data_IF_369259042151
#
_entry.id   IF_369259042151
#
_cell.length_a   1.000
_cell.length_b   1.000
_cell.length_c   1.000
_cell.angle_alpha   90.00
_cell.angle_beta   90.00
_cell.angle_gamma   90.00
#
_symmetry.space_group_name_H-M   'P 1'
#
loop_
_entity.id
_entity.type
_entity.pdbx_description
1 polymer ?
#
# COMPACT_ATOMS: atom_id res chain seq x y z
N UNK A 1 25.64 -14.59 -14.45
CA UNK A 1 24.65 -13.80 -14.46
C UNK A 1 24.12 -13.04 -13.33
N UNK A 2 23.60 -11.57 -13.37
CA UNK A 2 22.71 -11.27 -12.77
C UNK A 2 21.34 -12.16 -12.37
N UNK A 3 21.16 -11.89 -11.22
CA UNK A 3 19.57 -12.28 -10.84
C UNK A 3 18.28 -11.03 -11.20
N UNK A 4 17.33 -11.48 -11.78
CA UNK A 4 16.32 -10.14 -11.90
C UNK A 4 15.23 -9.97 -10.80
N UNK A 5 15.40 -8.95 -10.26
CA UNK A 5 13.66 -8.60 -9.43
C UNK A 5 12.88 -8.07 -10.02
N UNK A 6 11.63 -8.91 -10.15
CA UNK A 6 10.52 -8.29 -10.89
C UNK A 6 10.27 -7.81 -9.70
N UNK A 7 9.14 -6.44 -9.61
CA UNK A 7 8.35 -5.78 -8.81
C UNK A 7 7.41 -5.06 -9.46
N UNK A 8 6.22 -5.47 -8.81
CA UNK A 8 5.04 -4.74 -9.38
C UNK A 8 4.36 -3.40 -8.46
N UNK A 9 4.06 -2.45 -8.93
CA UNK A 9 3.71 -1.77 -8.04
C UNK A 9 2.04 -0.81 -8.59
N UNK A 10 1.60 -0.38 -7.90
CA UNK A 10 0.24 0.72 -8.10
C UNK A 10 0.54 2.12 -8.43
N UNK A 11 1.97 2.02 -7.38
CA UNK A 11 2.88 3.93 -7.49
C UNK A 11 3.00 4.25 -9.39
N UNK A 12 3.64 5.17 -9.12
CA UNK A 12 3.93 5.76 -10.28
C UNK A 12 5.21 5.67 -10.13
N UNK A 13 6.29 6.32 -10.79
CA UNK A 13 7.82 6.64 -10.39
C UNK A 13 8.30 7.34 -9.75
N UNK A 14 7.61 8.70 -9.61
CA UNK A 14 7.63 9.53 -8.63
C UNK A 14 7.01 9.23 -7.49
N UNK A 15 6.03 8.46 -6.79
CA UNK A 15 6.27 7.63 -5.76
C UNK A 15 6.62 7.52 -4.89
N UNK A 16 6.34 8.03 -3.52
CA UNK A 16 8.01 7.70 -2.85
C UNK A 16 8.05 6.22 -2.28
N UNK A 17 7.46 5.36 -2.44
CA UNK A 17 7.54 3.94 -2.35
C UNK A 17 8.70 3.62 -3.53
N UNK A 18 8.31 3.97 -4.67
CA UNK A 18 8.69 3.57 -5.88
C UNK A 18 10.15 4.11 -6.01
N UNK A 19 10.53 5.43 -5.50
CA UNK A 19 11.70 6.17 -5.08
C UNK A 19 12.54 6.17 -4.16
N UNK A 20 12.10 5.32 -2.92
CA UNK A 20 12.87 4.64 -2.12
C UNK A 20 13.27 3.44 -2.68
N UNK A 21 12.74 2.45 -3.31
CA UNK A 21 13.37 1.18 -4.10
C UNK A 21 14.39 1.48 -4.80
N UNK A 22 14.28 2.03 -5.78
CA UNK A 22 14.99 2.78 -6.77
C UNK A 22 16.20 3.80 -6.07
N UNK A 23 16.16 4.19 -5.40
CA UNK A 23 17.53 5.04 -4.36
C UNK A 23 17.92 4.24 -3.57
N UNK A 24 17.28 3.21 -3.20
CA UNK A 24 17.86 2.98 -1.26
C UNK A 24 18.08 1.37 -1.82
N UNK A 25 17.09 0.69 -2.11
CA UNK A 25 16.80 -0.62 -2.40
C UNK A 25 17.71 -1.39 -3.29
N UNK A 26 17.53 -0.70 -4.85
CA UNK A 26 17.87 -1.25 -5.92
C UNK A 26 19.42 -1.39 -5.75
N UNK A 27 20.40 -0.03 -5.60
CA UNK A 27 21.59 0.22 -5.27
C UNK A 27 22.04 -1.09 -3.83
N UNK A 28 21.62 -1.31 -3.32
CA UNK A 28 22.09 -2.32 -1.94
C UNK A 28 21.98 -3.82 -2.74
N UNK A 29 21.60 -4.23 -3.93
CA UNK A 29 21.32 -5.53 -4.26
C UNK A 29 22.21 -5.61 -5.38
N UNK A 30 22.83 -4.51 -6.12
CA UNK A 30 23.02 -4.34 -7.65
C UNK A 30 23.79 -5.39 -7.73
N UNK A 31 24.74 -5.82 -7.16
CA UNK A 31 25.98 -6.64 -7.35
C UNK A 31 25.63 -7.91 -7.61
N UNK A 32 24.54 -8.63 -7.66
CA UNK A 32 24.14 -9.61 -7.76
C UNK A 32 22.59 -9.99 -8.49
N UNK A 33 21.53 -8.43 -8.26
CA UNK A 33 20.47 -8.56 -8.78
C UNK A 33 20.02 -7.73 -9.69
N UNK A 34 19.49 -7.06 -10.76
CA UNK A 34 18.67 -6.38 -11.19
C UNK A 34 17.49 -5.97 -10.57
N UNK A 35 17.04 -4.61 -11.04
CA UNK A 35 15.45 -4.28 -10.82
C UNK A 35 14.56 -4.53 -12.03
N UNK A 36 13.91 -4.77 -12.13
CA UNK A 36 12.60 -4.81 -13.38
C UNK A 36 11.38 -4.15 -12.72
N UNK A 37 10.66 -3.46 -13.21
CA UNK A 37 9.65 -2.86 -12.37
C UNK A 37 9.03 -2.09 -13.08
N UNK A 38 7.42 -2.76 -13.11
CA UNK A 38 6.09 -1.96 -13.62
C UNK A 38 5.33 -0.79 -12.96
N UNK A 39 5.76 0.11 -12.83
CA UNK A 39 4.81 1.06 -12.54
C UNK A 39 3.46 1.67 -12.66
N UNK A 40 2.37 1.87 -11.85
CA UNK A 40 1.05 2.26 -12.34
C UNK A 40 0.27 1.20 -12.49
N UNK A 41 0.33 0.25 -12.25
CA UNK A 41 -0.28 -1.20 -12.40
C UNK A 41 -0.25 -2.24 -13.70
N UNK A 42 0.95 -1.71 -14.63
CA UNK A 42 1.32 -2.15 -15.85
C UNK A 42 1.67 -3.46 -16.33
N UNK A 43 1.96 -4.08 -14.90
CA UNK A 43 2.64 -5.65 -14.87
C UNK A 43 1.25 -6.61 -14.32
N UNK A 44 1.00 -5.68 -13.24
CA UNK A 44 -0.32 -6.74 -12.61
C UNK A 44 -1.30 -5.46 -12.01
N UNK A 45 -2.52 -6.62 -12.11
CA UNK A 45 -3.49 -5.37 -11.62
C UNK A 45 -3.16 -4.73 -9.84
N UNK A 46 -3.62 -3.67 -9.42
CA UNK A 46 -3.91 -3.57 -7.94
C UNK A 46 -4.65 -4.82 -7.01
N UNK A 47 -4.05 -5.35 -6.24
CA UNK A 47 -4.78 -6.56 -5.31
C UNK A 47 -4.52 -7.73 -6.03
N UNK A 48 -3.64 -8.03 -7.36
CA UNK A 48 -2.85 -9.40 -7.69
C UNK A 48 -1.71 -9.63 -7.52
N UNK A 49 -1.08 -8.94 -6.88
CA UNK A 49 0.51 -8.74 -6.33
C UNK A 49 0.78 -10.13 -5.88
N UNK A 50 0.68 -10.07 -4.53
CA UNK A 50 0.35 -11.07 -3.56
C UNK A 50 0.38 -12.61 -4.29
N UNK A 51 -0.30 -12.79 -5.31
CA UNK A 51 -1.08 -14.30 -5.71
C UNK A 51 0.09 -14.54 -7.05
N UNK A 52 0.81 -13.57 -7.40
CA UNK A 52 1.29 -13.29 -8.52
C UNK A 52 3.16 -13.69 -7.82
N UNK A 53 3.14 -12.99 -6.59
CA UNK A 53 4.23 -14.01 -5.98
C UNK A 53 4.10 -15.35 -5.25
N UNK A 54 3.12 -15.77 -5.06
CA UNK A 54 2.60 -16.58 -4.10
C UNK A 54 3.55 -17.80 -5.96
N UNK A 55 2.62 -17.99 -6.92
CA UNK A 55 2.33 -18.30 -7.63
C UNK A 55 4.54 -18.72 -8.76
N UNK A 56 5.33 -17.66 -8.21
CA UNK A 56 6.09 -17.40 -8.60
C UNK A 56 6.53 -16.71 -9.43
N UNK A 57 5.45 -15.94 -10.03
CA UNK A 57 5.62 -14.88 -11.53
C UNK A 57 5.75 -13.46 -11.00
N UNK A 58 6.25 -13.28 -9.88
CA UNK A 58 6.74 -11.81 -9.30
C UNK A 58 7.46 -11.88 -7.89
N UNK A 59 8.74 -11.22 -7.98
CA UNK A 59 9.84 -11.19 -7.45
C UNK A 59 9.01 -10.88 -6.02
N UNK A 60 8.64 -9.04 -6.04
CA UNK A 60 8.43 -8.21 -4.73
C UNK A 60 7.03 -7.21 -5.19
N UNK A 61 6.43 -6.63 -4.05
CA UNK A 61 5.79 -6.03 -4.10
C UNK A 61 5.65 -5.06 -3.21
N UNK A 62 4.74 -3.88 -2.98
CA UNK A 62 4.87 -3.24 -1.76
C UNK A 62 3.03 -3.31 -1.47
N UNK A 63 2.62 -4.03 -0.39
CA UNK A 63 1.44 -4.68 -0.26
C UNK A 63 1.02 -3.70 0.98
N UNK A 64 -0.37 -3.49 0.75
CA UNK A 64 -1.01 -3.13 2.23
C UNK A 64 -1.52 -4.20 3.27
N UNK A 65 -2.06 -4.20 4.49
CA UNK A 65 -2.08 -4.68 5.55
C UNK A 65 -3.90 -5.31 5.17
N UNK A 66 -4.57 -3.89 4.84
CA UNK A 66 -5.67 -4.89 3.60
C UNK A 66 -6.06 -5.74 2.57
N UNK A 67 -4.99 -5.93 1.97
CA UNK A 67 -4.21 -6.78 0.93
C UNK A 67 -4.15 -7.84 1.61
N UNK A 68 -3.52 -8.20 2.66
CA UNK A 68 -2.84 -8.97 3.04
C UNK A 68 -4.21 -9.85 3.91
N UNK A 69 -4.77 -8.84 4.57
CA UNK A 69 -6.37 -9.59 5.34
C UNK A 69 -6.98 -10.22 4.41
N UNK A 70 -6.82 -9.91 3.25
CA UNK A 70 -7.88 -11.09 1.82
C UNK A 70 -7.77 -12.44 1.98
N UNK A 71 -6.06 -12.56 2.77
CA UNK A 71 -5.54 -14.08 2.67
C UNK A 71 -5.10 -14.37 4.21
N UNK A 72 -5.61 -13.76 5.07
CA UNK A 72 -5.13 -13.98 6.52
C UNK A 72 -6.28 -12.61 7.44
N UNK A 73 -7.22 -13.26 7.68
CA UNK A 73 -8.00 -12.23 8.44
C UNK A 73 -7.35 -11.62 9.64
N UNK A 74 -6.46 -12.47 10.33
CA UNK A 74 -5.82 -11.68 11.32
C UNK A 74 -5.37 -10.83 10.94
N UNK A 75 -4.88 -10.21 9.68
CA UNK A 75 -3.87 -9.05 9.36
C UNK A 75 -4.96 -7.69 9.23
N UNK A 76 -6.56 -8.06 9.75
CA UNK A 76 -7.30 -7.28 9.99
C UNK A 76 -7.38 -6.01 11.06
N UNK A 77 -6.77 -6.49 12.10
CA UNK A 77 -6.32 -5.65 13.02
C UNK A 77 -5.11 -4.49 12.64
N UNK A 78 -4.57 -4.67 11.39
CA UNK A 78 -3.47 -3.70 11.22
C UNK A 78 -4.39 -2.93 10.24
N UNK A 79 -5.31 -3.03 9.58
CA UNK A 79 -6.44 -2.96 8.27
C UNK A 79 -7.54 -1.86 8.90
N UNK A 80 -7.50 -1.66 10.84
CA UNK A 80 -8.95 -1.04 11.58
C UNK A 80 -8.11 0.78 11.44
N UNK A 81 -9.23 1.54 11.26
CA UNK A 81 -8.40 2.83 11.39
C UNK A 81 -8.10 2.98 12.72
N UNK A 82 -7.19 4.30 13.19
CA UNK A 82 -7.03 4.60 14.71
C UNK A 82 -5.73 3.65 15.09
N UNK A 83 -5.07 2.21 14.75
CA UNK A 83 -4.78 1.80 15.26
C UNK A 83 -2.90 1.82 15.63
N UNK A 84 -2.41 2.81 14.48
CA UNK A 84 -1.64 3.15 14.31
C UNK A 84 -1.11 4.59 14.83
N UNK A 85 0.18 5.14 15.75
CA UNK A 85 -0.34 6.78 15.92
C UNK A 85 0.87 7.10 14.83
N UNK A 86 2.06 6.64 14.71
CA UNK A 86 3.07 7.38 13.62
C UNK A 86 3.97 5.89 13.55
N UNK A 87 5.10 6.52 12.32
CA UNK A 87 5.52 6.07 11.66
C UNK A 87 6.82 4.79 12.82
N UNK A 88 7.37 5.81 13.97
CA UNK A 88 7.64 5.40 14.38
C UNK A 88 7.06 3.78 15.37
N UNK A 89 5.43 4.43 15.62
CA UNK A 89 4.89 3.06 16.53
C UNK A 89 4.68 2.17 15.11
N UNK A 90 4.51 2.35 14.04
CA UNK A 90 4.58 1.28 12.83
C UNK A 90 5.98 0.20 13.01
N UNK A 91 6.69 1.18 12.99
CA UNK A 91 8.34 -0.10 13.07
C UNK A 91 8.18 -0.80 14.59
N UNK A 92 8.14 0.06 15.79
CA UNK A 92 8.19 -1.14 16.43
C UNK A 92 6.99 -2.02 16.67
N UNK A 93 5.95 -2.13 15.59
CA UNK A 93 4.84 -3.31 16.02
C UNK A 93 5.53 -3.87 15.01
N UNK A 94 5.90 -4.00 14.28
CA UNK A 94 6.58 -4.86 12.95
C UNK A 94 7.50 -5.58 13.24
N UNK A 95 8.74 -4.83 14.03
CA UNK A 95 10.09 -5.70 14.62
C UNK A 95 9.09 -6.24 15.90
N UNK A 96 8.12 -6.35 16.64
CA UNK A 96 7.49 -6.73 17.94
C UNK A 96 7.62 -8.13 17.86
N UNK A 97 8.48 -9.43 18.18
CA UNK A 97 7.92 -10.45 18.54
C UNK A 97 6.92 -11.04 18.42
N UNK A 98 5.56 -10.64 18.44
CA UNK A 98 4.12 -10.79 18.87
C UNK A 98 4.20 -11.00 17.20
N UNK A 99 4.66 -10.02 15.73
CA UNK A 99 4.66 -10.03 14.40
C UNK A 99 5.13 -11.28 14.09
N UNK A 100 5.91 -12.13 14.41
CA UNK A 100 6.53 -13.28 13.83
C UNK A 100 6.05 -14.26 13.69
N UNK A 101 4.36 -14.55 14.29
CA UNK A 101 3.33 -15.75 13.71
C UNK A 101 2.59 -15.13 12.31
N UNK A 102 2.79 -13.88 12.40
CA UNK A 102 2.06 -13.24 10.87
C UNK A 102 3.33 -13.26 10.10
N UNK A 103 4.39 -13.06 10.21
CA UNK A 103 5.56 -12.96 9.26
C UNK A 103 5.72 -14.46 8.92
N UNK A 104 5.69 -15.54 9.57
CA UNK A 104 5.64 -16.71 9.63
C UNK A 104 4.48 -17.13 8.64
N UNK A 105 3.03 -16.83 8.85
CA UNK A 105 1.64 -17.53 8.38
C UNK A 105 1.61 -16.88 7.02
N UNK A 106 2.36 -15.74 6.78
CA UNK A 106 2.68 -15.16 5.23
C UNK A 106 3.60 -16.13 4.26
N UNK A 107 4.70 -16.55 4.87
CA UNK A 107 5.63 -17.72 4.15
C UNK A 107 5.22 -18.74 4.30
N UNK A 108 4.63 -19.10 5.31
CA UNK A 108 4.12 -20.46 5.30
C UNK A 108 2.43 -20.94 4.08
N UNK A 109 1.92 -20.35 4.28
CA UNK A 109 0.49 -20.17 3.26
C UNK A 109 0.58 -19.28 1.89
N UNK A 110 1.44 -18.14 1.51
CA UNK A 110 1.39 -17.43 0.55
C UNK A 110 2.72 -17.54 0.15
N UNK A 111 4.17 -17.84 0.29
CA UNK A 111 5.31 -17.74 -0.41
C UNK A 111 5.43 -16.55 -0.13
N UNK A 112 5.44 -15.39 0.76
CA UNK A 112 5.59 -14.31 0.55
C UNK A 112 6.53 -13.82 2.22
N UNK A 113 7.59 -13.45 1.80
CA UNK A 113 8.60 -12.67 3.03
C UNK A 113 7.98 -11.24 3.11
N UNK A 114 7.85 -10.60 4.69
CA UNK A 114 7.20 -9.43 4.40
C UNK A 114 8.80 -9.10 5.28
N UNK A 115 9.46 -7.96 4.77
CA UNK A 115 10.99 -7.61 4.61
C UNK A 115 11.13 -6.23 6.07
N UNK A 116 9.87 -5.57 5.72
CA UNK A 116 9.96 -4.38 6.43
C UNK A 116 8.58 -3.54 6.08
N UNK A 117 8.74 -2.20 6.95
CA UNK A 117 7.02 -1.66 6.55
C UNK A 117 7.58 -0.08 6.26
N UNK A 118 6.78 0.27 5.23
CA UNK A 118 6.97 1.45 4.94
C UNK A 118 6.10 2.99 5.23
N UNK A 119 6.35 4.08 5.32
CA UNK A 119 5.49 4.94 6.15
C UNK A 119 4.79 6.11 5.00
N UNK A 120 3.93 6.16 4.47
CA UNK A 120 3.58 7.09 4.10
C UNK A 120 2.97 8.21 4.30
N UNK A 121 2.59 8.13 5.49
CA UNK A 121 1.39 9.01 5.69
C UNK A 121 0.63 9.13 6.51
N UNK A 122 -0.36 9.45 7.17
CA UNK A 122 -1.99 9.68 7.40
C UNK A 122 -2.39 9.26 6.02
N UNK A 123 -4.01 9.16 6.09
CA UNK A 123 -4.71 8.88 4.83
C UNK A 123 -5.67 10.25 5.18
N UNK A 124 -6.07 10.64 4.32
CA UNK A 124 -7.56 11.52 4.97
C UNK A 124 -8.72 11.75 3.37
N UNK A 125 -9.44 11.86 3.62
CA UNK A 125 -10.55 12.06 3.08
C UNK A 125 -10.26 13.41 1.84
N UNK A 126 -10.43 12.78 0.32
CA UNK A 126 -10.59 13.97 -0.61
C UNK A 126 -11.16 14.11 -1.01
N UNK A 127 -12.19 15.20 -1.28
CA UNK A 127 -13.51 15.59 -2.27
C UNK A 127 -13.60 16.39 -3.39
N UNK A 128 -14.04 15.61 -3.97
CA UNK A 128 -14.81 16.98 -4.99
C UNK A 128 -14.95 17.95 -4.83
N UNK A 129 -16.08 17.70 -4.09
CA UNK A 129 -16.94 19.27 -3.80
C UNK A 129 -16.19 20.55 -2.88
N UNK A 130 -16.13 21.44 -2.74
CA UNK A 130 -15.70 22.55 -1.96
C UNK A 130 -16.22 22.39 -0.51
N UNK A 131 -15.35 23.31 0.31
CA UNK A 131 -15.84 23.36 1.80
C UNK A 131 -17.53 23.72 1.95
N UNK A 132 -17.56 24.96 1.35
CA UNK A 132 -18.64 25.39 1.27
C UNK A 132 -20.04 24.57 0.43
N UNK A 133 -19.75 23.63 -0.59
CA UNK A 133 -20.54 22.53 -0.69
C UNK A 133 -20.65 21.58 -0.16
N UNK A 134 -19.88 21.03 0.49
CA UNK A 134 -19.90 19.86 1.43
C UNK A 134 -19.13 19.95 2.87
N UNK A 135 -19.92 20.49 3.88
CA UNK A 135 -18.81 21.04 5.44
C UNK A 135 -18.57 19.30 5.87
N UNK A 136 -17.34 18.95 6.27
CA UNK A 136 -16.70 17.80 7.20
C UNK A 136 -16.60 17.64 8.25
N UNK A 137 -17.44 17.89 8.88
CA UNK A 137 -17.10 17.76 10.65
C UNK A 137 -16.93 16.62 11.49
N UNK A 138 -17.92 15.48 10.91
CA UNK A 138 -18.15 14.05 11.60
C UNK A 138 -18.56 13.26 10.48
N UNK A 139 -18.47 12.21 11.08
CA UNK A 139 -18.91 10.86 9.81
C UNK A 139 -20.07 10.96 9.44
N UNK A 140 -20.69 11.70 9.88
CA UNK A 140 -22.55 11.40 9.24
C UNK A 140 -22.28 12.66 8.04
N UNK A 141 -21.22 13.90 8.04
CA UNK A 141 -21.51 14.42 6.67
C UNK A 141 -21.21 13.90 5.99
N UNK A 142 -20.28 12.62 5.75
CA UNK A 142 -19.85 11.84 4.76
C UNK A 142 -21.48 10.93 4.34
N UNK A 143 -22.32 11.11 4.56
CA UNK A 143 -23.85 10.05 4.19
C UNK A 143 -23.90 10.61 3.14
N UNK A 144 -24.09 9.68 1.84
CA UNK A 144 -24.35 9.64 0.71
C UNK A 144 -23.18 10.10 -0.56
N UNK A 145 -21.94 9.96 0.06
CA UNK A 145 -20.66 10.40 -0.64
C UNK A 145 -20.04 9.02 -0.73
N UNK A 146 -20.15 8.90 -2.08
CA UNK A 146 -19.51 7.71 -3.31
C UNK A 146 -17.75 7.87 -2.68
N UNK A 147 -17.52 7.29 -1.85
CA UNK A 147 -15.80 7.21 -1.60
C UNK A 147 -15.71 6.31 -2.01
N UNK A 148 -14.47 6.57 -2.97
CA UNK A 148 -13.39 5.59 -3.20
C UNK A 148 -12.76 4.66 -2.50
N UNK A 149 -12.43 3.57 -2.58
CA UNK A 149 -11.62 2.60 -1.75
C UNK A 149 -11.14 1.79 -2.54
N UNK A 150 -9.36 1.40 -2.17
CA UNK A 150 -9.03 -0.04 -3.20
C UNK A 150 -10.58 -1.31 -2.97
N UNK A 151 -9.95 -2.41 -3.89
CA UNK A 151 -11.16 -3.12 -3.98
C UNK A 151 -11.46 -4.39 -3.06
N UNK A 152 -10.65 -4.23 -1.95
CA UNK A 152 -10.94 -5.14 -0.70
C UNK A 152 -12.02 -4.77 0.23
N UNK A 153 -12.50 -6.24 0.73
CA UNK A 153 -13.40 -5.94 2.01
C UNK A 153 -12.89 -5.20 3.18
N UNK A 154 -11.95 -5.04 3.47
CA UNK A 154 -11.25 -4.69 4.32
C UNK A 154 -11.35 -2.79 4.33
N UNK A 155 -10.66 -2.07 3.02
CA UNK A 155 -10.81 -0.86 2.56
C UNK A 155 -12.09 -0.75 2.26
N UNK A 156 -13.35 -2.05 2.08
CA UNK A 156 -14.64 -1.20 2.25
C UNK A 156 -15.46 -1.25 3.43
N UNK A 157 -14.62 -1.87 3.91
CA UNK A 157 -15.28 -1.22 5.57
C UNK A 157 -14.84 -0.37 5.99
N UNK A 158 -13.73 -0.09 5.70
CA UNK A 158 -12.97 1.34 6.39
C UNK A 158 -14.08 2.38 6.08
N UNK A 159 -13.85 2.65 4.49
CA UNK A 159 -14.94 3.27 4.06
C UNK A 159 -16.28 3.78 4.43
N UNK A 160 -17.09 2.64 4.81
CA UNK A 160 -18.18 2.74 5.37
C UNK A 160 -18.12 3.18 6.86
N UNK A 161 -17.40 2.77 7.38
CA UNK A 161 -16.77 2.99 8.91
C UNK A 161 -16.73 4.41 9.27
N UNK A 162 -16.14 5.58 8.23
CA UNK A 162 -16.18 6.42 8.31
C UNK A 162 -17.05 7.46 7.68
N UNK A 163 -18.45 6.74 7.37
CA UNK A 163 -20.09 7.42 7.53
C UNK A 163 -20.00 7.47 5.69
N UNK A 164 -19.16 7.29 4.52
CA UNK A 164 -19.08 7.58 3.45
C UNK A 164 -20.04 6.23 2.99
N UNK A 165 -20.59 5.99 1.40
CA UNK A 165 -20.78 5.17 0.70
C UNK A 165 -19.39 4.25 -0.18
N UNK A 166 -19.04 3.34 0.28
CA UNK A 166 -17.68 2.84 -0.02
C UNK A 166 -18.09 2.44 -1.61
N UNK A 167 -16.86 2.79 -2.70
CA UNK A 167 -16.81 2.40 -3.81
C UNK A 167 -15.78 1.60 -4.25
N UNK A 168 -15.56 -0.05 -4.46
CA UNK A 168 -14.27 -0.18 -5.33
C UNK A 168 -14.02 0.13 -6.47
N UNK A 169 -12.64 0.63 -6.51
CA UNK A 169 -12.09 0.67 -7.52
C UNK A 169 -10.44 0.74 -7.49
N UNK A 170 -9.85 0.39 -8.86
CA UNK A 170 -8.39 0.20 -9.13
C UNK A 170 -8.05 1.62 -8.28
N UNK A 171 -6.81 1.41 -8.36
CA UNK A 171 -5.78 2.86 -8.13
C UNK A 171 -5.39 3.72 -9.45
N UNK A 172 -5.58 3.29 -10.38
CA UNK A 172 -5.08 3.90 -11.93
C UNK A 172 -6.44 4.21 -12.50
N UNK A 173 -7.86 3.69 -11.67
CA UNK A 173 -9.05 4.33 -12.41
C UNK A 173 -9.12 5.69 -11.49
N UNK A 174 -8.33 6.32 -10.45
CA UNK A 174 -9.53 7.53 -9.78
C UNK A 174 -9.21 8.22 -10.05
N UNK A 175 -8.18 9.15 -10.91
CA UNK A 175 -8.27 10.39 -11.05
C UNK A 175 -9.30 10.25 -12.24
N UNK A 176 -9.58 9.35 -12.93
CA UNK A 176 -10.70 9.23 -14.34
C UNK A 176 -12.14 9.56 -13.39
N UNK A 177 -12.13 8.72 -12.60
CA UNK A 177 -13.35 8.79 -11.73
C UNK A 177 -13.54 9.99 -10.96
N UNK A 178 -12.45 10.39 -10.23
CA UNK A 178 -12.98 11.52 -9.93
C UNK A 178 -13.07 12.83 -10.71
N UNK A 179 -12.74 12.99 -11.94
CA UNK A 179 -12.49 13.72 -13.38
C UNK A 179 -14.05 13.62 -13.36
N UNK A 180 -14.86 12.33 -13.85
CA UNK A 180 -16.04 12.44 -14.53
C UNK A 180 -16.83 12.51 -13.30
N UNK A 181 -17.04 12.13 -12.62
CA UNK A 181 -17.75 12.17 -10.74
C UNK A 181 -18.29 11.09 -10.86
N UNK A 182 -17.87 9.93 -11.30
CA UNK A 182 -17.87 8.50 -11.13
C UNK A 182 -18.23 8.58 -9.57
N UNK A 183 -17.01 8.94 -8.76
CA UNK A 183 -16.40 9.12 -7.42
C UNK A 183 -17.12 10.22 -6.94
N UNK A 184 -16.98 10.76 -5.70
CA UNK A 184 -17.17 11.78 -4.89
C UNK A 184 -16.11 12.06 -4.65
N UNK A 185 -15.58 11.14 -3.83
CA UNK A 185 -14.31 11.41 -3.59
C UNK A 185 -13.27 10.22 -3.35
N UNK A 186 -12.00 10.13 -2.90
CA UNK A 186 -11.40 9.25 -2.64
C UNK A 186 -10.53 9.50 -0.62
N UNK A 187 -9.46 8.24 -0.49
CA UNK A 187 -8.96 8.63 0.49
C UNK A 187 -7.30 8.09 0.32
N UNK A 188 -6.45 8.92 0.32
CA UNK A 188 -4.90 8.69 0.78
C UNK A 188 -4.52 9.50 1.14
N UNK A 189 -2.68 9.28 1.51
CA UNK A 189 -1.99 10.17 1.99
C UNK A 189 -1.55 11.69 1.30
N UNK A 190 -1.38 12.53 1.88
CA UNK A 190 -1.22 13.74 0.64
C UNK A 190 0.03 13.69 -0.09
N UNK A 191 1.17 12.87 -0.07
CA UNK A 191 2.27 12.70 -0.84
C UNK A 191 1.50 11.88 -1.89
N UNK A 192 0.42 11.27 -2.05
CA UNK A 192 -0.28 10.18 -2.76
C UNK A 192 -1.22 11.57 -3.82
N UNK A 193 -1.60 12.10 -3.04
CA UNK A 193 -2.65 13.00 -3.53
C UNK A 193 -1.87 13.92 -4.68
N UNK A 194 -0.50 14.25 -4.45
CA UNK A 194 0.52 14.74 -5.05
C UNK A 194 1.10 14.21 -6.54
N UNK A 195 1.26 13.02 -6.14
CA UNK A 195 1.99 12.22 -6.74
C UNK A 195 0.96 11.86 -8.10
N UNK A 196 -0.30 11.51 -7.64
CA UNK A 196 -1.35 11.13 -9.15
C UNK A 196 -2.16 12.40 -9.12
N UNK A 197 -1.67 13.86 -9.46
CA UNK A 197 -2.55 15.10 -9.19
C UNK A 197 -3.89 15.20 -9.19
N UNK A 198 -4.44 13.94 -7.81
CA UNK A 198 -6.14 14.23 -6.96
C UNK A 198 -6.22 15.47 -7.25
N UNK A 199 -5.07 16.58 -6.67
CA UNK A 199 -5.55 17.92 -6.27
C UNK A 199 -6.16 18.54 -7.85
N UNK A 200 -6.27 17.91 -8.66
CA UNK A 200 -6.38 18.91 -10.34
C UNK A 200 -8.25 18.46 -10.38
N UNK A 201 -8.54 17.56 -9.64
CA UNK A 201 -9.77 17.16 -10.02
C UNK A 201 -10.58 17.01 -8.50
N UNK A 202 -9.58 17.47 -7.16
CA UNK A 202 -10.24 17.45 -6.55
C UNK A 202 -11.04 18.85 -5.72
N UNK A 203 -11.62 19.22 -4.99
CA UNK A 203 -11.35 21.45 -4.37
C UNK A 203 -11.27 21.26 -2.64
N UNK A 204 -11.28 20.13 -1.79
CA UNK A 204 -10.80 19.70 -0.54
C UNK A 204 -10.20 18.45 0.35
N UNK A 205 -9.24 18.87 1.23
CA UNK A 205 -9.25 17.76 1.89
C UNK A 205 -9.79 17.89 3.40
N UNK A 206 -10.66 16.55 3.50
CA UNK A 206 -11.16 16.55 4.85
C UNK A 206 -9.65 16.14 5.83
N UNK A 207 -9.13 16.38 7.04
CA UNK A 207 -8.04 15.90 7.67
C UNK A 207 -8.40 15.03 8.75
N UNK A 208 -9.38 13.87 7.98
CA UNK A 208 -9.68 12.63 9.07
C UNK A 208 -8.90 12.38 9.68
N UNK A 209 -7.51 12.16 9.48
CA UNK A 209 -6.38 10.92 10.15
C UNK A 209 -6.77 9.57 10.47
N UNK A 210 -7.70 9.16 9.72
CA UNK A 210 -8.35 7.78 9.98
C UNK A 210 -7.24 6.66 9.93
N UNK A 211 -6.64 6.37 8.94
CA UNK A 211 -5.51 5.64 9.16
C UNK A 211 -4.11 6.15 9.27
N UNK A 212 -2.99 5.50 9.58
CA UNK A 212 -1.42 6.01 9.04
C UNK A 212 -1.50 4.28 8.37
N UNK A 213 -1.12 5.37 6.97
CA UNK A 213 -0.89 4.01 5.63
C UNK A 213 0.39 3.12 6.24
N UNK A 214 -0.09 1.63 6.25
CA UNK A 214 0.65 0.29 6.53
C UNK A 214 1.10 0.01 4.87
N UNK A 215 2.14 -0.15 4.63
CA UNK A 215 2.56 -0.99 3.96
C UNK A 215 3.94 -1.66 3.94
N UNK A 216 4.33 -3.23 3.50
CA UNK A 216 4.91 -3.93 3.43
C UNK A 216 6.21 -4.56 2.32
N UNK A 217 7.05 -3.99 2.30
CA UNK A 217 7.84 -5.00 1.76
C UNK A 217 7.32 -6.21 1.37
N UNK A 218 7.02 -6.64 0.60
CA UNK A 218 6.68 -8.18 0.10
C UNK A 218 7.55 -8.88 -1.04
N UNK A 219 8.06 -10.01 -0.13
CA UNK A 219 8.90 -10.50 -1.28
C UNK A 219 8.84 -11.96 -1.10
N UNK A 220 9.57 -12.73 -2.48
CA UNK A 220 9.09 -13.95 -2.95
C UNK A 220 9.86 -15.00 -1.96
N UNK A 221 9.18 -15.65 -0.94
CA UNK A 221 10.45 -16.41 -0.22
C UNK A 221 10.82 -17.64 -0.88
N UNK A 222 10.77 -18.32 -2.00
CA UNK A 222 11.16 -19.05 -2.91
C UNK A 222 12.45 -18.66 -2.99
N UNK A 223 12.43 -17.27 -4.00
CA UNK A 223 13.48 -16.35 -4.24
C UNK A 223 14.32 -15.97 -2.92
N UNK A 224 13.71 -15.57 -1.74
CA UNK A 224 15.18 -15.22 -0.61
C UNK A 224 15.72 -16.89 -0.47
N UNK A 225 14.72 -17.76 -0.44
CA UNK A 225 15.66 -18.99 0.08
C UNK A 225 16.55 -19.83 -1.28
N UNK A 226 16.53 -18.87 -2.10
CA UNK A 226 17.68 -19.01 -3.51
C UNK A 226 18.66 -18.29 -3.46
N UNK A 227 18.39 -17.46 -2.26
CA UNK A 227 20.03 -16.08 -2.06
C UNK A 227 20.47 -16.66 -0.62
N UNK A 228 21.96 -16.62 -0.97
CA UNK A 228 23.11 -16.68 0.10
C UNK A 228 22.84 -15.94 1.20
N UNK A 229 23.26 -16.59 2.54
CA UNK A 229 23.35 -15.40 3.73
C UNK A 229 23.84 -14.02 3.34
N UNK A 230 24.71 -13.61 2.67
CA UNK A 230 25.07 -12.86 2.09
C UNK A 230 24.24 -11.63 1.33
N UNK A 231 23.63 -11.99 0.61
CA UNK A 231 22.90 -11.52 -0.56
C UNK A 231 21.09 -11.34 0.11
N UNK A 232 20.97 -12.46 0.97
CA UNK A 232 19.48 -11.97 1.94
C UNK A 232 20.13 -11.07 2.79
N UNK A 233 21.04 -11.10 3.25
CA UNK A 233 21.29 -9.83 4.40
C UNK A 233 21.35 -8.62 3.77
N UNK A 234 21.70 -8.12 2.22
CA UNK A 234 21.62 -6.83 1.51
C UNK A 234 19.61 -6.89 1.01
N UNK A 235 19.72 -8.01 0.90
CA UNK A 235 18.16 -7.25 0.94
C UNK A 235 17.41 -7.20 1.94
N UNK A 236 17.62 -7.55 2.83
CA UNK A 236 17.44 -7.22 4.64
C UNK A 236 17.26 -5.52 4.55
N UNK A 237 18.70 -5.42 5.03
CA UNK A 237 19.20 -4.36 5.15
C UNK A 237 18.40 -3.44 3.72
N UNK A 238 18.60 -3.20 2.93
CA UNK A 238 17.56 -2.38 1.34
C UNK A 238 16.45 -2.23 1.62
N UNK A 239 16.15 -3.52 2.44
CA UNK A 239 14.37 -3.31 2.74
C UNK A 239 14.55 -1.95 4.13
N UNK A 240 15.14 -2.42 4.88
CA UNK A 240 14.66 -1.69 6.34
C UNK A 240 15.17 -0.39 5.84
N UNK A 241 16.39 0.22 5.05
CA UNK A 241 16.69 1.12 4.79
C UNK A 241 15.63 2.37 4.11
N UNK A 242 15.22 1.29 3.32
CA UNK A 242 14.08 1.83 2.05
C UNK A 242 13.24 2.95 2.60
#
# INVERSE_FOLDING_TARGET
NALTFTMATSGSETDMRSVAIVNVFAPMVSDFADMQIGYNSTMFDQGTELDAISRGNLTMSIASAQELAQFFPEFSIFATGYVHQDAAHQVRVFNDPLMDSFKKTAEDKLGVKLLSVMYLGKRHVNLRQTKDELTVNTPADLAGVNLRMPGTDAWQFLGNALGASATPLAFNEVYQALATGAVDGQDNPLPTVVDKKFYEVTKQIALTSHLVDLNYIAFSKETWDSLSPEQQMKVQRGADAA
#
